data_IF_064544822198
#
_entry.id   IF_064544822198
#
_cell.length_a   1.000
_cell.length_b   1.000
_cell.length_c   1.000
_cell.angle_alpha   90.00
_cell.angle_beta   90.00
_cell.angle_gamma   90.00
#
_symmetry.space_group_name_H-M   'P 1'
#
loop_
_entity.id
_entity.type
_entity.pdbx_description
1 polymer ?
#
# COMPACT_ATOMS: atom_id res chain seq x y z
N UNK A 1 -29.83 -4.01 -6.68
CA UNK A 1 -28.61 -4.59 -5.60
C UNK A 1 -27.81 -3.25 -5.10
N UNK A 2 -27.63 -3.42 -3.63
CA UNK A 2 -27.18 -1.77 -3.05
C UNK A 2 -25.73 -3.13 -1.91
N UNK A 3 -24.07 -1.98 -2.58
CA UNK A 3 -23.17 -2.36 -1.92
C UNK A 3 -23.41 -2.57 -0.23
N UNK A 4 -22.68 -3.82 0.27
CA UNK A 4 -22.95 -3.87 1.66
C UNK A 4 -21.62 -2.64 2.73
N UNK A 5 -20.44 -3.27 1.88
CA UNK A 5 -18.99 -2.46 2.17
C UNK A 5 -18.56 -1.26 1.11
N UNK A 6 -17.30 -0.56 1.44
CA UNK A 6 -17.21 0.35 0.82
C UNK A 6 -14.97 0.34 1.55
N UNK A 7 -14.40 -0.52 0.67
CA UNK A 7 -12.93 -0.13 1.24
C UNK A 7 -11.71 0.64 -0.49
N UNK A 8 -11.48 1.47 0.48
CA UNK A 8 -9.79 1.77 -0.08
C UNK A 8 -9.03 1.30 0.46
N UNK A 9 -8.18 0.74 -0.61
CA UNK A 9 -6.59 0.57 -0.53
C UNK A 9 -5.95 1.56 -0.20
N UNK A 10 -4.92 1.17 1.46
CA UNK A 10 -4.16 1.53 2.20
C UNK A 10 -2.58 1.47 1.47
N UNK A 11 -1.44 2.36 1.75
CA UNK A 11 -0.26 1.77 2.06
C UNK A 11 -0.17 1.54 3.73
N UNK A 12 0.61 1.00 4.25
CA UNK A 12 0.60 0.64 5.46
C UNK A 12 1.37 2.02 5.97
N UNK A 13 0.94 2.92 7.35
CA UNK A 13 1.66 4.04 7.52
C UNK A 13 3.10 4.15 7.91
N UNK A 14 3.76 2.66 8.44
CA UNK A 14 4.57 2.57 8.57
C UNK A 14 5.93 2.78 7.38
N UNK A 15 5.53 2.74 6.28
CA UNK A 15 6.04 2.57 4.94
C UNK A 15 6.17 4.11 4.88
N UNK A 16 5.31 4.48 4.44
CA UNK A 16 5.69 5.80 4.42
C UNK A 16 6.60 6.90 5.19
N UNK A 17 6.47 6.37 6.50
CA UNK A 17 7.30 7.13 7.35
C UNK A 17 8.72 6.43 7.16
N UNK A 18 8.96 5.46 6.85
CA UNK A 18 10.20 4.70 6.65
C UNK A 18 10.82 5.37 5.20
N UNK A 19 9.77 5.75 4.05
CA UNK A 19 10.14 6.25 2.84
C UNK A 19 10.77 7.85 2.95
N UNK A 20 10.21 8.33 4.19
CA UNK A 20 10.09 9.63 4.29
C UNK A 20 11.48 10.59 4.59
N UNK A 21 11.95 9.51 5.78
CA UNK A 21 12.73 9.17 6.19
C UNK A 21 14.88 8.62 5.79
N UNK A 22 14.18 7.74 5.08
CA UNK A 22 15.20 6.91 3.73
C UNK A 22 15.30 7.89 2.81
N UNK A 23 14.51 8.73 2.14
CA UNK A 23 14.47 9.30 0.92
C UNK A 23 15.88 10.56 1.18
N UNK A 24 15.79 11.32 2.47
CA UNK A 24 16.82 12.57 2.28
C UNK A 24 18.35 11.80 2.01
N UNK A 25 18.58 10.65 2.85
CA UNK A 25 19.76 9.76 2.42
C UNK A 25 20.30 9.25 1.54
N UNK A 26 19.48 9.64 0.33
CA UNK A 26 19.88 9.11 -1.52
C UNK A 26 19.69 10.17 -2.26
N UNK A 27 19.75 11.92 -1.44
CA UNK A 27 18.96 13.01 -2.37
C UNK A 27 18.14 13.36 -2.71
N UNK A 28 17.22 12.20 -2.62
CA UNK A 28 15.94 12.27 -2.96
C UNK A 28 14.57 13.68 -1.96
N UNK A 29 14.03 14.24 -2.44
CA UNK A 29 13.13 14.90 -1.51
C UNK A 29 11.38 14.45 -1.27
N UNK A 30 11.46 14.18 0.06
CA UNK A 30 10.16 13.00 0.54
C UNK A 30 9.00 14.51 0.11
N UNK A 31 9.24 15.49 -0.38
CA UNK A 31 7.93 16.69 -0.16
C UNK A 31 7.45 16.73 -1.87
N UNK A 32 8.43 16.37 -2.66
CA UNK A 32 8.43 16.37 -4.35
C UNK A 32 8.55 14.89 -5.06
N UNK A 33 7.32 13.96 -4.43
CA UNK A 33 7.67 12.70 -4.97
C UNK A 33 7.37 12.78 -6.42
N UNK A 34 7.41 11.68 -7.32
CA UNK A 34 6.81 11.37 -8.42
C UNK A 34 7.81 12.73 -9.62
N UNK A 35 7.12 12.00 -10.95
CA UNK A 35 8.24 12.44 -12.07
C UNK A 35 7.74 14.03 -12.36
N UNK A 36 6.73 14.59 -11.50
CA UNK A 36 6.44 16.07 -11.82
C UNK A 36 6.38 16.88 -10.49
N UNK A 37 6.98 15.94 -9.12
CA UNK A 37 7.77 16.68 -7.96
C UNK A 37 6.32 17.33 -7.51
N UNK A 38 4.79 16.58 -7.49
CA UNK A 38 3.58 17.51 -7.16
C UNK A 38 3.24 16.56 -6.08
N UNK A 39 3.80 15.37 -5.40
CA UNK A 39 3.46 14.29 -4.48
C UNK A 39 3.99 14.75 -3.21
N UNK A 40 3.54 15.46 -1.99
CA UNK A 40 4.00 15.47 -0.77
C UNK A 40 3.73 14.19 0.17
N UNK A 41 4.86 13.73 0.32
CA UNK A 41 5.04 12.09 1.33
C UNK A 41 4.78 12.72 2.56
N UNK A 42 5.90 13.49 3.46
CA UNK A 42 5.46 13.86 4.38
C UNK A 42 4.28 14.30 4.87
N UNK A 43 3.45 14.98 4.21
CA UNK A 43 2.39 15.46 4.71
C UNK A 43 1.15 14.14 4.83
N UNK A 44 1.35 12.97 4.12
CA UNK A 44 0.68 11.75 3.70
C UNK A 44 1.13 10.95 4.68
N UNK A 45 2.51 10.73 5.33
CA UNK A 45 2.45 10.11 6.21
C UNK A 45 2.11 10.50 7.63
N UNK A 46 1.96 11.58 7.93
CA UNK A 46 1.12 12.13 9.09
C UNK A 46 -0.59 12.04 9.06
N UNK A 47 -0.78 11.81 7.86
CA UNK A 47 -2.67 11.28 7.91
C UNK A 47 -2.61 9.68 8.63
N UNK A 48 -3.50 10.12 9.08
CA UNK A 48 -3.87 8.47 9.79
C UNK A 48 -4.93 7.39 8.65
N UNK A 49 -4.77 6.47 8.16
CA UNK A 49 -5.44 5.63 6.90
C UNK A 49 -5.29 4.41 8.06
N UNK A 50 -6.08 4.03 8.96
CA UNK A 50 -6.76 2.66 9.48
C UNK A 50 -7.16 1.45 8.99
N UNK A 51 -6.01 0.66 8.89
CA UNK A 51 -6.13 -0.72 8.18
C UNK A 51 -6.98 -1.74 8.85
N UNK A 52 -8.38 -1.38 8.10
CA UNK A 52 -9.55 -2.80 9.08
C UNK A 52 -9.48 -4.01 8.10
N UNK A 53 -9.18 -4.29 7.56
CA UNK A 53 -8.94 -5.42 6.74
C UNK A 53 -7.57 -5.62 5.71
N UNK A 54 -6.48 -6.85 5.81
CA UNK A 54 -5.28 -7.28 5.52
C UNK A 54 -5.71 -8.81 4.67
N UNK A 55 -5.54 -8.61 3.79
CA UNK A 55 -5.62 -9.88 2.92
C UNK A 55 -4.25 -10.53 3.04
N UNK A 56 -4.04 -11.60 2.97
CA UNK A 56 -2.52 -12.27 2.54
C UNK A 56 -2.66 -12.54 1.11
N UNK A 57 -1.51 -12.10 0.55
CA UNK A 57 -2.29 -12.25 -0.73
C UNK A 57 -0.41 -13.16 -1.04
N UNK A 58 0.34 -13.47 -0.20
CA UNK A 58 1.44 -14.40 -0.39
C UNK A 58 1.22 -15.52 -1.43
N UNK A 59 0.05 -16.35 -1.22
CA UNK A 59 -0.16 -18.07 -1.96
C UNK A 59 -0.48 -17.68 -3.28
N UNK A 60 -1.11 -16.05 -3.68
CA UNK A 60 -1.62 -15.46 -5.30
C UNK A 60 -0.61 -14.41 -5.90
N UNK A 61 0.74 -14.67 -5.11
CA UNK A 61 1.86 -13.55 -5.86
C UNK A 61 2.43 -13.33 -7.03
N UNK A 62 2.47 -14.70 -7.53
CA UNK A 62 2.71 -14.99 -8.66
C UNK A 62 1.78 -14.50 -9.70
N UNK A 63 0.69 -14.71 -9.36
CA UNK A 63 -0.34 -14.17 -10.29
C UNK A 63 -0.12 -13.15 -10.55
N UNK A 64 0.11 -12.34 -9.08
CA UNK A 64 -0.10 -10.68 -9.26
C UNK A 64 1.33 -10.40 -9.82
N UNK A 65 2.64 -10.63 -9.90
CA UNK A 65 3.74 -10.32 -10.30
C UNK A 65 3.52 -10.40 -12.02
N UNK A 66 3.18 -11.11 -12.48
CA UNK A 66 2.57 -11.72 -14.23
C UNK A 66 2.04 -10.40 -14.86
N UNK A 67 0.88 -10.66 -13.52
CA UNK A 67 0.28 -9.30 -14.35
C UNK A 67 0.41 -8.09 -13.98
N UNK A 68 1.17 -7.92 -13.03
CA UNK A 68 1.92 -6.49 -13.19
C UNK A 68 3.30 -6.28 -14.39
N UNK A 69 3.78 -7.40 -14.70
CA UNK A 69 4.39 -7.52 -15.99
C UNK A 69 4.20 -7.21 -17.30
N UNK A 70 2.83 -6.90 -17.07
CA UNK A 70 2.19 -6.88 -18.35
C UNK A 70 2.13 -5.10 -18.28
N UNK A 71 1.81 -4.44 -17.47
CA UNK A 71 2.32 -3.23 -17.40
C UNK A 71 3.62 -2.76 -17.41
N UNK A 72 4.55 -3.14 -17.99
CA UNK A 72 5.92 -2.66 -18.86
C UNK A 72 6.51 -0.88 -18.36
N UNK A 73 5.53 -0.61 -19.21
CA UNK A 73 6.00 0.65 -19.38
C UNK A 73 5.39 1.83 -18.31
N UNK A 74 4.91 1.30 -17.46
CA UNK A 74 4.30 1.50 -15.65
C UNK A 74 4.92 1.11 -15.06
N UNK A 75 6.61 0.97 -15.47
CA UNK A 75 7.33 0.57 -14.42
C UNK A 75 7.18 -0.43 -13.19
N UNK A 76 5.93 -1.68 -13.48
CA UNK A 76 5.44 -2.64 -13.33
C UNK A 76 6.66 -3.82 -12.78
N UNK A 77 7.55 -3.85 -13.39
CA UNK A 77 8.70 -4.81 -13.92
C UNK A 77 9.85 -4.00 -12.60
N UNK A 78 10.12 -2.64 -12.44
CA UNK A 78 10.86 -2.19 -11.91
C UNK A 78 10.78 -1.97 -10.34
N UNK A 79 9.17 -1.81 -9.95
CA UNK A 79 9.29 -2.09 -8.73
C UNK A 79 9.26 -3.04 -7.83
N UNK A 80 9.30 -4.48 -8.45
CA UNK A 80 9.44 -5.60 -7.96
C UNK A 80 11.14 -6.17 -8.11
N UNK A 81 12.17 -5.71 -8.58
CA UNK A 81 13.35 -5.60 -9.05
C UNK A 81 14.29 -5.25 -7.87
N UNK A 82 15.65 -5.68 -7.51
CA UNK A 82 16.82 -5.11 -6.75
C UNK A 82 15.72 -5.55 -5.39
N UNK A 83 16.49 -4.48 -4.55
CA UNK A 83 16.46 -4.30 -2.62
C UNK A 83 14.53 -4.01 -2.04
N UNK A 84 14.04 -3.25 -3.33
CA UNK A 84 12.59 -3.21 -2.79
C UNK A 84 11.50 -4.21 -3.62
N UNK A 85 12.32 -5.52 -4.16
CA UNK A 85 11.55 -6.71 -4.59
C UNK A 85 11.41 -7.98 -3.65
N UNK A 86 12.97 -7.54 -2.59
CA UNK A 86 13.24 -8.17 -1.49
C UNK A 86 12.64 -7.73 -0.08
N UNK A 87 12.62 -6.45 -0.06
CA UNK A 87 11.79 -6.04 1.42
C UNK A 87 9.87 -6.39 0.93
N UNK A 88 9.39 -5.86 -0.62
CA UNK A 88 8.09 -6.79 -0.57
C UNK A 88 8.17 -8.18 -0.39
N UNK A 89 9.38 -8.77 -0.74
CA UNK A 89 9.15 -10.78 -0.67
C UNK A 89 9.02 -10.56 1.44
N UNK A 90 10.18 -10.11 2.12
CA UNK A 90 10.36 -9.89 3.15
C UNK A 90 9.02 -9.32 4.11
N UNK A 91 8.41 -8.73 3.81
CA UNK A 91 7.76 -7.46 4.83
C UNK A 91 5.98 -7.90 4.08
N UNK A 92 6.44 -9.08 3.86
CA UNK A 92 4.92 -9.57 3.16
C UNK A 92 3.89 -9.40 2.25
N UNK A 93 3.77 -9.83 0.93
CA UNK A 93 2.99 -9.85 0.29
C UNK A 93 1.15 -10.26 0.78
N UNK A 94 1.09 -8.86 1.32
CA UNK A 94 -0.46 -8.41 1.52
C UNK A 94 -0.77 -7.08 0.84
N UNK A 95 -2.18 -7.21 0.85
CA UNK A 95 -2.71 -5.94 0.79
C UNK A 95 -3.64 -5.45 1.86
N UNK A 96 -3.88 -3.95 2.12
CA UNK A 96 -4.39 -3.91 3.27
C UNK A 96 -5.39 -2.41 2.82
N UNK A 97 -6.85 -2.85 3.43
CA UNK A 97 -7.65 -1.48 3.73
C UNK A 97 -8.39 -1.24 4.54
N UNK A 98 -8.61 -0.12 4.05
CA UNK A 98 -9.81 1.05 5.49
C UNK A 98 -10.98 0.85 4.56
N UNK A 99 -11.62 0.41 5.51
CA UNK A 99 -13.49 0.27 5.04
C UNK A 99 -14.05 2.22 5.18
N UNK A 100 -14.13 2.76 4.53
CA UNK A 100 -15.01 3.77 4.21
C UNK A 100 -16.77 3.76 4.71
N UNK A 101 -17.14 2.59 4.10
CA UNK A 101 -18.59 2.43 4.39
C UNK A 101 -18.69 1.29 4.54
N UNK A 102 -20.10 0.47 5.47
CA UNK A 102 -20.36 1.72 7.07
C UNK A 102 -19.09 2.09 8.09
N UNK A 103 -19.45 3.56 8.55
CA UNK A 103 -17.83 3.45 8.79
C UNK A 103 -17.55 2.87 10.23
N UNK A 104 -16.49 2.39 10.47
CA UNK A 104 -16.36 1.01 11.90
C UNK A 104 -15.64 2.10 13.21
N UNK A 105 -16.23 1.89 14.17
CA UNK A 105 -15.92 2.37 15.19
C UNK A 105 -13.80 2.62 15.06
N UNK A 106 -13.56 3.05 16.64
CA UNK A 106 -12.02 2.80 16.57
C UNK A 106 -11.71 1.97 17.77
N UNK A 107 -11.07 1.49 16.95
CA UNK A 107 -10.79 -0.32 17.59
C UNK A 107 -10.98 -1.28 17.20
N UNK A 108 -11.87 -1.19 16.38
CA UNK A 108 -12.37 -2.02 15.51
C UNK A 108 -11.47 -3.79 14.64
N UNK A 109 -11.63 -5.17 15.54
CA UNK A 109 -11.15 -6.05 14.99
C UNK A 109 -10.31 -6.04 13.55
N UNK A 110 -9.11 -6.57 13.40
CA UNK A 110 -8.78 -6.35 11.76
C UNK A 110 -8.74 -8.06 11.50
N UNK A 111 -9.58 -7.60 10.06
CA UNK A 111 -10.72 -8.87 9.57
C UNK A 111 -9.11 -9.49 8.49
N UNK A 112 -9.25 -10.51 7.89
CA UNK A 112 -8.48 -11.26 7.07
C UNK A 112 -9.47 -11.31 5.43
N UNK A 113 -10.83 -11.26 5.44
CA UNK A 113 -11.99 -11.35 4.35
C UNK A 113 -12.01 -10.03 3.78
N UNK A 114 -12.69 -9.66 2.96
CA UNK A 114 -13.51 -8.16 2.75
C UNK A 114 -15.27 -9.01 2.47
N UNK A 115 -15.59 -10.12 3.17
CA UNK A 115 -16.73 -10.33 2.83
C UNK A 115 -17.63 -10.77 4.20
N UNK A 116 -16.12 -10.98 5.16
CA UNK A 116 -16.77 -10.61 7.01
C UNK A 116 -17.32 -9.46 7.13
N UNK A 117 -18.48 -9.17 6.58
CA UNK A 117 -18.88 -8.23 6.92
C UNK A 117 -19.90 -7.74 8.33
#
# INVERSE_FOLDING_TARGET
FKPKALYFQVFPRWFLRAATRLMPLVGKDPTKFGRNGDINLKELAEVDFPVHVRIPTRSVSEIKSKASAQHASQGGIQMRRGLMGFVTRVFGEREDFMQAYPPLENGAKRKSDLFDI
#
